data_IF_286473886290
#
_entry.id   IF_286473886290
#
_cell.length_a   1.000
_cell.length_b   1.000
_cell.length_c   1.000
_cell.angle_alpha   90.00
_cell.angle_beta   90.00
_cell.angle_gamma   90.00
#
_symmetry.space_group_name_H-M   'P 1'
#
loop_
_entity.id
_entity.type
_entity.pdbx_description
1 polymer ?
#
# COMPACT_ATOMS: atom_id res chain seq x y z
N UNK A 1 -22.30 10.11 -0.16
CA UNK A 1 -20.97 10.53 -0.09
C UNK A 1 -20.28 10.77 -1.53
N UNK A 2 -19.73 11.52 -1.88
CA UNK A 2 -19.20 11.43 -3.32
C UNK A 2 -17.43 10.34 -3.08
N UNK A 3 -17.66 9.50 -3.93
CA UNK A 3 -16.39 8.18 -3.95
C UNK A 3 -15.66 8.81 -4.44
N UNK A 4 -14.34 8.79 -4.48
CA UNK A 4 -13.11 9.16 -4.88
C UNK A 4 -12.70 8.11 -6.18
N UNK A 5 -12.61 8.59 -7.40
CA UNK A 5 -12.51 7.41 -8.57
C UNK A 5 -11.24 6.15 -8.37
N UNK A 6 -10.41 6.16 -7.24
CA UNK A 6 -9.68 4.82 -7.13
C UNK A 6 -10.35 3.91 -6.18
N UNK A 7 -11.41 4.38 -5.45
CA UNK A 7 -11.83 4.23 -4.74
C UNK A 7 -13.08 3.00 -5.20
N UNK A 8 -13.30 3.14 -6.10
CA UNK A 8 -14.04 1.90 -6.81
C UNK A 8 -12.88 1.05 -7.57
N UNK A 9 -12.08 0.98 -7.60
CA UNK A 9 -10.58 0.01 -7.68
C UNK A 9 -10.79 -1.45 -7.24
N UNK A 10 -11.19 -2.75 -7.64
CA UNK A 10 -10.96 -3.62 -6.64
C UNK A 10 -9.64 -3.96 -6.13
N UNK A 11 -8.72 -3.61 -6.45
CA UNK A 11 -7.07 -3.56 -6.03
C UNK A 11 -7.05 -2.79 -5.01
N UNK A 12 -7.57 -1.26 -5.17
CA UNK A 12 -7.16 -0.40 -4.04
C UNK A 12 -8.25 -0.88 -3.32
N UNK A 13 -9.40 -1.30 -3.00
CA UNK A 13 -9.95 -1.72 -1.65
C UNK A 13 -9.20 -3.16 -0.90
N UNK A 14 -8.56 -4.02 -1.90
CA UNK A 14 -7.62 -5.02 -1.39
C UNK A 14 -6.58 -4.25 -0.69
N UNK A 15 -5.98 -3.20 -1.27
CA UNK A 15 -5.03 -2.48 -0.74
C UNK A 15 -5.22 -2.15 0.83
N UNK A 16 -6.40 -1.57 1.24
CA UNK A 16 -6.76 -0.83 2.15
C UNK A 16 -6.89 -2.05 3.09
N UNK A 17 -7.74 -3.05 2.88
CA UNK A 17 -7.89 -4.32 3.37
C UNK A 17 -6.56 -5.36 3.57
N UNK A 18 -5.35 -4.91 2.87
CA UNK A 18 -3.86 -5.32 3.00
C UNK A 18 -2.73 -4.63 4.18
N UNK A 19 -3.77 -2.98 4.17
CA UNK A 19 -2.98 -2.33 4.99
C UNK A 19 -3.56 -2.06 7.01
N UNK A 20 -4.41 -2.71 6.48
CA UNK A 20 -5.12 -2.82 7.93
C UNK A 20 -4.90 -3.85 8.44
N UNK A 21 -4.36 -5.07 7.93
CA UNK A 21 -4.29 -6.33 8.45
C UNK A 21 -2.62 -6.20 8.40
N UNK A 22 -1.85 -5.69 8.10
CA UNK A 22 -0.23 -5.42 8.03
C UNK A 22 0.09 -4.46 9.19
N UNK A 23 -1.19 -3.44 9.86
CA UNK A 23 -0.73 -2.96 10.99
C UNK A 23 -1.02 -3.28 11.83
N UNK A 24 -2.23 -4.49 12.01
CA UNK A 24 -2.68 -5.41 13.14
C UNK A 24 -1.50 -6.50 12.96
N UNK A 25 -0.74 -7.03 12.27
CA UNK A 25 0.70 -8.00 12.57
C UNK A 25 1.81 -7.22 13.06
N UNK A 26 1.68 -6.10 12.36
CA UNK A 26 3.07 -5.56 13.08
C UNK A 26 2.76 -5.21 14.39
N UNK A 27 1.75 -4.56 15.03
CA UNK A 27 1.95 -4.89 16.85
C UNK A 27 1.49 -6.45 17.22
N UNK A 28 1.22 -7.05 16.58
CA UNK A 28 1.47 -8.56 16.80
C UNK A 28 2.86 -8.93 16.97
N UNK A 29 3.57 -8.55 16.02
CA UNK A 29 5.19 -9.08 15.94
C UNK A 29 6.27 -8.21 17.15
N UNK A 30 5.70 -6.55 17.12
CA UNK A 30 6.47 -6.08 17.92
C UNK A 30 6.06 -6.66 19.41
N UNK A 31 4.75 -7.20 19.87
CA UNK A 31 4.42 -7.50 21.20
C UNK A 31 5.43 -8.95 21.51
N UNK A 32 5.27 -9.78 20.28
CA UNK A 32 5.76 -11.33 20.27
C UNK A 32 7.88 -11.39 20.31
N UNK A 33 7.95 -10.31 19.57
CA UNK A 33 9.80 -10.19 19.61
C UNK A 33 10.37 -10.08 20.90
N UNK A 34 11.11 -10.93 21.14
CA UNK A 34 12.71 -10.42 21.60
C UNK A 34 13.44 -9.47 21.12
N UNK A 35 13.29 -9.54 19.79
CA UNK A 35 14.85 -9.03 18.89
C UNK A 35 14.09 -7.81 18.42
N UNK A 36 14.81 -6.91 18.24
CA UNK A 36 14.46 -5.34 17.49
C UNK A 36 13.79 -5.58 16.19
N UNK A 37 12.36 -5.46 16.01
CA UNK A 37 11.87 -5.69 14.92
C UNK A 37 11.46 -4.29 14.43
N UNK A 38 12.08 -3.12 14.28
CA UNK A 38 12.10 -2.06 14.34
C UNK A 38 12.18 -1.25 12.73
N UNK A 39 12.87 -1.72 12.00
CA UNK A 39 13.61 -1.81 10.52
C UNK A 39 12.13 -2.62 9.70
N UNK A 40 12.21 -3.78 9.73
CA UNK A 40 11.31 -4.40 9.02
C UNK A 40 10.01 -4.14 9.13
N UNK A 41 9.40 -3.75 10.42
CA UNK A 41 8.15 -3.13 10.20
C UNK A 41 7.97 -2.04 9.34
N UNK A 42 8.87 -0.67 9.69
CA UNK A 42 9.58 0.15 9.29
C UNK A 42 8.90 0.46 7.58
N UNK A 43 9.95 -0.94 7.11
CA UNK A 43 9.43 -1.19 5.83
C UNK A 43 8.38 -1.46 4.95
N UNK A 44 7.88 -2.44 5.49
CA UNK A 44 6.77 -3.22 5.28
C UNK A 44 5.22 -2.07 5.61
N UNK A 45 5.48 -1.34 6.77
CA UNK A 45 4.42 -0.07 6.74
C UNK A 45 4.47 1.37 5.53
N UNK A 46 5.85 1.55 5.23
CA UNK A 46 6.31 2.29 3.72
C UNK A 46 5.50 1.91 2.35
N UNK A 47 6.05 0.04 2.12
CA UNK A 47 5.85 -0.74 1.42
C UNK A 47 4.21 -0.28 0.92
N UNK A 48 3.56 -0.60 1.85
CA UNK A 48 2.28 -0.82 2.04
C UNK A 48 1.32 0.15 1.82
N UNK A 49 1.76 1.49 2.41
CA UNK A 49 0.84 2.29 2.03
C UNK A 49 1.33 2.99 0.65
N UNK A 50 3.08 2.78 0.07
CA UNK A 50 3.58 3.10 -1.19
C UNK A 50 2.47 2.64 -1.94
N UNK A 51 2.30 0.95 -2.04
CA UNK A 51 1.42 0.35 -2.95
C UNK A 51 -0.40 1.71 -3.43
N UNK A 52 -0.81 1.54 -1.73
CA UNK A 52 -2.07 2.49 -1.91
C UNK A 52 -1.79 3.62 -2.60
N UNK A 53 -0.99 4.42 -2.13
CA UNK A 53 -0.59 5.80 -2.70
C UNK A 53 -0.29 5.38 -3.97
N UNK A 54 0.32 5.06 -4.80
CA UNK A 54 0.65 4.74 -6.25
C UNK A 54 -0.42 4.38 -7.05
N UNK A 55 -1.36 3.31 -6.33
CA UNK A 55 -2.51 3.03 -7.07
C UNK A 55 -3.57 4.11 -7.34
N UNK A 56 -3.96 4.97 -6.03
CA UNK A 56 -4.70 6.11 -6.06
C UNK A 56 -4.52 7.20 -6.78
N UNK A 57 -2.77 7.38 -6.55
CA UNK A 57 -2.51 8.73 -7.75
C UNK A 57 -1.96 8.32 -9.52
N UNK A 58 -2.19 6.79 -9.99
CA UNK A 58 -2.13 6.41 -10.89
C UNK A 58 -3.30 6.81 -11.74
N UNK A 59 -4.42 6.15 -11.01
CA UNK A 59 -5.91 6.12 -10.85
C UNK A 59 -6.56 8.09 -11.62
N UNK A 60 -5.38 8.80 -11.13
CA UNK A 60 -5.52 9.97 -11.00
C UNK A 60 -4.86 10.79 -12.82
N UNK A 61 -4.34 9.88 -12.91
CA UNK A 61 -3.65 10.81 -14.21
C UNK A 61 -4.26 10.12 -15.52
N UNK A 62 -4.08 11.46 -16.08
CA UNK A 62 -4.85 11.76 -17.26
C UNK A 62 -3.81 11.16 -18.79
N UNK A 63 -2.68 10.94 -18.41
CA UNK A 63 -2.15 10.76 -19.33
C UNK A 63 -1.84 9.18 -18.86
N UNK A 64 -1.59 8.40 -20.09
CA UNK A 64 -1.24 7.18 -20.28
C UNK A 64 0.18 6.63 -19.78
N UNK A 65 1.24 7.12 -20.29
CA UNK A 65 2.45 7.09 -19.92
C UNK A 65 2.86 7.53 -17.98
N UNK A 66 1.98 7.96 -18.11
CA UNK A 66 2.48 8.76 -16.72
C UNK A 66 1.47 7.90 -15.82
N UNK A 67 0.19 7.60 -16.49
CA UNK A 67 -0.66 6.62 -15.89
C UNK A 67 0.21 5.05 -15.20
N UNK A 68 0.79 4.62 -16.39
CA UNK A 68 1.40 3.46 -16.03
C UNK A 68 2.57 3.33 -15.25
N UNK A 69 3.05 4.16 -15.16
CA UNK A 69 4.60 4.30 -14.07
C UNK A 69 3.90 4.16 -12.93
N UNK A 70 3.27 4.63 -12.09
CA UNK A 70 2.78 4.58 -10.95
C UNK A 70 1.90 3.06 -10.67
N UNK A 71 1.61 2.89 -11.38
CA UNK A 71 0.93 1.20 -11.35
C UNK A 71 1.90 0.18 -11.27
N UNK A 72 3.58 0.20 -12.54
CA UNK A 72 4.63 -0.17 -11.96
C UNK A 72 4.98 -0.01 -10.70
N UNK A 73 5.10 0.82 -10.24
CA UNK A 73 5.47 1.50 -9.04
C UNK A 73 5.24 0.91 -7.43
N UNK A 74 3.68 0.69 -7.69
CA UNK A 74 2.72 0.33 -6.76
C UNK A 74 2.97 -1.27 -7.12
N UNK A 75 3.22 -1.80 -8.23
CA UNK A 75 3.81 -3.37 -7.88
C UNK A 75 5.08 -3.35 -7.75
N UNK A 76 5.98 -2.97 -7.66
CA UNK A 76 6.85 -2.77 -7.62
C UNK A 76 7.06 -2.97 -5.48
N UNK A 77 6.21 -1.75 -5.31
CA UNK A 77 6.07 -1.90 -3.77
C UNK A 77 5.28 -3.22 -3.11
N UNK A 78 4.56 -3.94 -4.12
CA UNK A 78 4.04 -5.07 -3.62
C UNK A 78 4.66 -6.22 -3.44
N UNK A 79 6.03 -6.37 -4.26
CA UNK A 79 7.17 -7.37 -4.65
C UNK A 79 8.23 -7.17 -3.14
N UNK A 80 8.66 -5.92 -2.57
CA UNK A 80 9.65 -6.26 -1.79
C UNK A 80 9.32 -6.12 -0.33
#
# INVERSE_FOLDING_TARGET
MAQFDHEKLDVYQLEVEFVAWATDLMVEVKKASSVSVREPCGHLDRASLSIMFNTAEGNGKRQMRGRAKFFDDARGSATE
#
